data_IF_143841829925
#
_entry.id   IF_143841829925
#
_cell.length_a   1.000
_cell.length_b   1.000
_cell.length_c   1.000
_cell.angle_alpha   90.00
_cell.angle_beta   90.00
_cell.angle_gamma   90.00
#
_symmetry.space_group_name_H-M   'P 1'
#
loop_
_entity.id
_entity.type
_entity.pdbx_description
1 polymer ?
#
# COMPACT_ATOMS: atom_id res chain seq x y z
N UNK A 1 -14.80 10.72 2.57
CA UNK A 1 -14.35 10.33 0.98
C UNK A 1 -13.56 10.44 0.41
N UNK A 2 -12.05 10.38 0.80
CA UNK A 2 -10.65 10.44 0.06
C UNK A 2 -9.99 9.18 -0.28
N UNK A 3 -10.49 8.33 0.63
CA UNK A 3 -9.66 6.93 0.72
C UNK A 3 -10.04 5.99 -0.15
N UNK A 4 -11.78 6.54 -1.27
CA UNK A 4 -11.38 5.64 -2.31
C UNK A 4 -11.15 5.92 -3.57
N UNK A 5 -10.87 7.21 -3.54
CA UNK A 5 -10.65 7.79 -4.58
C UNK A 5 -8.65 7.46 -4.87
N UNK A 6 -7.91 7.26 -3.56
CA UNK A 6 -6.63 7.16 -3.53
C UNK A 6 -6.89 5.38 -4.01
N UNK A 7 -8.01 4.80 -3.65
CA UNK A 7 -8.10 3.17 -4.14
C UNK A 7 -7.54 2.89 -5.65
N UNK A 8 -8.77 3.89 -6.11
CA UNK A 8 -9.02 3.88 -7.71
C UNK A 8 -7.62 4.56 -8.60
N UNK A 9 -6.79 5.19 -7.96
CA UNK A 9 -5.31 5.20 -8.35
C UNK A 9 -4.44 4.28 -8.35
N UNK A 10 -4.66 3.92 -6.92
CA UNK A 10 -3.64 2.52 -7.23
C UNK A 10 -4.05 1.45 -8.07
N UNK A 11 -5.23 1.32 -8.17
CA UNK A 11 -5.42 0.01 -9.23
C UNK A 11 -5.48 0.60 -10.54
N UNK A 12 -5.38 1.64 -10.99
CA UNK A 12 -4.49 2.00 -12.31
C UNK A 12 -3.56 1.68 -12.14
N UNK A 13 -2.54 1.88 -11.17
CA UNK A 13 -1.33 2.25 -11.43
C UNK A 13 -1.15 0.65 -11.20
N UNK A 14 -1.31 -0.08 -10.90
CA UNK A 14 -0.73 -0.92 -11.01
C UNK A 14 -1.56 -2.37 -11.90
N UNK A 15 -2.21 -1.55 -12.34
CA UNK A 15 -2.97 -2.24 -14.52
C UNK A 15 -1.82 -1.87 -15.15
N UNK A 16 -0.93 -0.38 -14.61
CA UNK A 16 -0.11 0.15 -15.65
C UNK A 16 1.10 -0.61 -15.58
N UNK A 17 1.41 -0.76 -14.15
CA UNK A 17 2.37 -2.03 -13.88
C UNK A 17 2.61 -3.26 -14.69
N UNK A 18 1.45 -3.77 -14.32
CA UNK A 18 1.11 -4.89 -15.21
C UNK A 18 1.35 -5.06 -16.72
N UNK A 19 0.78 -4.24 -17.50
CA UNK A 19 1.02 -3.63 -18.59
C UNK A 19 2.50 -3.40 -19.00
N UNK A 20 3.12 -3.21 -18.56
CA UNK A 20 4.57 -2.66 -18.95
C UNK A 20 4.98 -4.06 -18.52
N UNK A 21 4.81 -4.63 -17.59
CA UNK A 21 5.38 -6.03 -17.16
C UNK A 21 5.50 -6.48 -18.64
N UNK A 22 4.28 -6.62 -19.46
CA UNK A 22 4.42 -7.23 -20.46
C UNK A 22 4.61 -6.66 -22.03
N UNK A 23 5.35 -5.93 -22.26
CA UNK A 23 5.82 -5.09 -23.14
C UNK A 23 6.87 -4.17 -23.35
N UNK A 24 7.16 -3.66 -21.48
CA UNK A 24 8.82 -2.89 -21.39
C UNK A 24 9.33 -3.26 -19.72
N UNK A 25 9.80 -4.91 -19.74
CA UNK A 25 9.98 -5.30 -18.31
C UNK A 25 11.19 -4.10 -17.87
N UNK A 26 12.05 -3.35 -18.33
CA UNK A 26 12.87 -2.34 -17.68
C UNK A 26 11.78 -1.17 -17.25
N UNK A 27 11.06 -0.68 -17.82
CA UNK A 27 10.54 0.07 -16.99
C UNK A 27 9.60 0.09 -15.89
N UNK A 28 8.81 -1.28 -16.28
CA UNK A 28 7.68 -2.15 -15.98
C UNK A 28 8.54 -2.34 -14.05
N UNK A 29 9.93 -2.83 -14.14
CA UNK A 29 10.23 -2.60 -12.65
C UNK A 29 10.42 -1.16 -11.85
N UNK A 30 10.84 -0.07 -12.46
CA UNK A 30 10.39 1.17 -11.97
C UNK A 30 9.09 1.34 -11.27
N UNK A 31 8.28 1.23 -12.43
CA UNK A 31 6.92 1.43 -11.86
C UNK A 31 6.49 0.68 -10.53
N UNK A 32 6.84 -0.85 -10.81
CA UNK A 32 6.12 -1.60 -9.93
C UNK A 32 6.99 -1.27 -8.73
N UNK A 33 7.94 -0.60 -8.44
CA UNK A 33 8.54 -0.02 -7.61
C UNK A 33 7.81 1.02 -6.67
N UNK A 34 7.78 2.09 -7.86
CA UNK A 34 7.07 3.09 -7.45
C UNK A 34 5.60 3.11 -7.01
N UNK A 35 4.69 2.05 -7.76
CA UNK A 35 3.31 1.67 -7.23
C UNK A 35 3.49 0.99 -5.97
N UNK A 36 4.46 -0.21 -5.69
CA UNK A 36 4.74 -0.67 -4.04
C UNK A 36 4.94 0.70 -3.32
N UNK A 37 5.62 1.39 -3.40
CA UNK A 37 6.15 3.01 -2.48
C UNK A 37 4.49 3.21 -2.18
N UNK A 38 3.77 3.66 -3.59
CA UNK A 38 2.95 4.28 -3.04
C UNK A 38 1.58 3.78 -1.94
N UNK A 39 1.48 1.79 -2.49
CA UNK A 39 0.89 1.23 -1.36
C UNK A 39 1.24 1.24 -0.05
N UNK A 40 2.24 0.93 0.02
CA UNK A 40 3.12 0.99 1.46
C UNK A 40 2.62 2.21 2.37
N UNK A 41 3.28 3.42 1.41
CA UNK A 41 2.95 4.60 2.03
C UNK A 41 1.44 5.14 2.58
N UNK A 42 0.46 4.84 1.92
CA UNK A 42 -0.28 4.99 1.93
C UNK A 42 -0.85 4.07 3.18
N UNK A 43 -0.92 3.28 3.22
CA UNK A 43 -1.16 2.05 4.24
C UNK A 43 -1.02 2.51 5.65
N UNK A 44 0.75 3.29 5.61
CA UNK A 44 0.95 3.46 6.98
C UNK A 44 0.77 4.68 7.52
N UNK A 45 0.37 5.98 6.61
CA UNK A 45 -0.63 6.75 6.80
C UNK A 45 -2.34 6.38 7.17
N UNK A 46 -2.87 5.45 6.49
CA UNK A 46 -4.19 4.71 7.05
C UNK A 46 -3.80 4.18 8.60
N UNK A 47 -2.79 3.75 8.85
CA UNK A 47 -2.54 2.95 10.13
C UNK A 47 -2.22 3.99 11.43
N UNK A 48 -1.41 5.36 10.90
CA UNK A 48 -1.15 6.41 11.53
C UNK A 48 -2.29 7.46 12.05
N UNK A 49 -3.13 7.59 11.16
CA UNK A 49 -4.30 8.04 11.24
C UNK A 49 -5.61 6.93 12.29
N UNK A 50 -5.63 6.07 12.61
CA UNK A 50 -6.40 5.26 13.01
C UNK A 50 -5.78 4.91 14.57
N UNK A 51 -3.94 5.24 15.18
CA UNK A 51 -3.76 4.79 16.18
C UNK A 51 -3.88 6.48 16.68
N UNK A 52 -3.58 7.58 16.44
CA UNK A 52 -3.62 8.72 16.58
C UNK A 52 -4.71 9.88 15.83
N UNK A 53 -6.06 9.69 16.01
CA UNK A 53 -6.68 10.48 15.39
C UNK A 53 -6.88 11.80 15.32
N UNK A 54 -6.65 12.69 14.86
CA UNK A 54 -6.88 14.07 14.76
C UNK A 54 -7.87 14.90 15.58
N UNK A 55 -7.63 15.39 16.67
CA UNK A 55 -9.19 16.20 17.32
C UNK A 55 -10.36 16.99 16.19
N UNK A 56 -10.91 16.01 16.88
CA UNK A 56 -12.90 16.66 15.72
C UNK A 56 -13.15 15.21 15.44
N UNK A 57 -11.86 13.84 14.02
CA UNK A 57 -12.38 13.16 13.48
C UNK A 57 -13.10 11.92 14.34
N UNK A 58 -14.79 11.55 13.21
CA UNK A 58 -15.24 10.30 13.38
C UNK A 58 -14.42 9.24 14.16
N UNK A 59 -14.62 8.68 15.34
CA UNK A 59 -13.90 7.77 15.65
C UNK A 59 -14.33 6.22 14.55
N UNK A 60 -13.26 5.82 13.41
CA UNK A 60 -13.97 4.79 12.79
C UNK A 60 -13.80 3.54 13.27
N UNK A 61 -13.35 3.45 14.46
CA UNK A 61 -13.52 1.99 15.30
C UNK A 61 -14.86 2.63 16.18
N UNK A 62 -15.72 1.59 15.79
CA UNK A 62 -16.76 1.73 16.66
C UNK A 62 -16.70 1.06 18.32
N UNK A 63 -16.66 2.04 18.89
CA UNK A 63 -16.29 2.07 20.32
C UNK A 63 -17.13 0.78 21.22
N UNK A 64 -17.86 -0.12 20.54
CA UNK A 64 -18.42 -1.45 20.91
C UNK A 64 -17.94 -2.57 19.92
N UNK A 65 -16.63 -2.17 18.84
CA UNK A 65 -16.59 -3.25 18.03
C UNK A 65 -15.14 -3.93 19.65
N UNK A 66 -15.39 -5.86 20.02
CA UNK A 66 -14.73 -5.73 20.35
C UNK A 66 -12.91 -5.96 20.19
N UNK A 67 -11.72 -6.48 20.66
CA UNK A 67 -10.82 -5.90 20.47
C UNK A 67 -10.38 -6.97 19.00
N UNK A 68 -10.67 -8.13 19.19
CA UNK A 68 -10.71 -9.14 18.26
C UNK A 68 -11.13 -8.75 16.55
N UNK A 69 -12.72 -8.19 16.64
CA UNK A 69 -12.86 -7.88 15.77
C UNK A 69 -12.10 -6.78 14.40
N UNK A 70 -11.55 -5.73 15.98
CA UNK A 70 -10.29 -5.01 15.57
C UNK A 70 -9.09 -5.44 14.96
N UNK A 71 -8.32 -6.14 15.29
CA UNK A 71 -7.41 -7.50 14.83
C UNK A 71 -7.38 -7.95 13.83
N UNK A 72 -8.61 -8.36 13.84
CA UNK A 72 -8.95 -9.41 12.25
C UNK A 72 -9.56 -8.31 10.76
N UNK A 73 -10.08 -7.49 11.62
CA UNK A 73 -10.68 -6.06 10.29
C UNK A 73 -9.69 -5.55 9.52
N UNK A 74 -8.67 -4.37 10.63
CA UNK A 74 -8.28 -3.54 10.50
C UNK A 74 -6.52 -3.87 10.80
N UNK A 75 -6.62 -4.65 11.98
CA UNK A 75 -4.45 -4.76 11.96
C UNK A 75 -4.14 -5.87 11.38
N UNK A 76 -4.85 -7.17 10.74
CA UNK A 76 -4.18 -8.35 10.16
C UNK A 76 -4.06 -7.93 8.29
N UNK A 77 -5.77 -7.29 8.03
CA UNK A 77 -5.31 -7.31 6.37
C UNK A 77 -3.98 -5.75 5.75
N UNK A 78 -4.48 -5.23 6.85
CA UNK A 78 -3.54 -3.79 7.12
C UNK A 78 -1.94 -4.29 7.25
N UNK A 79 -1.27 -4.30 8.00
CA UNK A 79 -0.27 -5.55 7.93
C UNK A 79 -0.21 -6.04 6.93
N UNK A 80 -0.46 -7.03 6.54
CA UNK A 80 -0.25 -7.88 4.86
C UNK A 80 0.24 -6.50 3.86
N UNK A 81 -0.89 -5.68 3.64
CA UNK A 81 -0.72 -4.57 2.95
C UNK A 81 0.36 -3.70 2.93
N UNK A 82 1.19 -3.96 4.17
CA UNK A 82 2.34 -3.05 4.15
C UNK A 82 3.66 -4.05 4.18
N UNK A 83 3.44 -5.64 4.15
CA UNK A 83 4.82 -6.48 4.13
C UNK A 83 5.39 -6.60 2.74
N UNK A 84 3.65 -7.13 2.28
CA UNK A 84 4.03 -7.10 1.03
C UNK A 84 4.21 -6.03 -0.08
N UNK A 85 3.85 -5.02 -0.06
CA UNK A 85 4.56 -3.64 -0.93
C UNK A 85 5.73 -3.30 -0.73
N UNK A 86 6.37 -4.01 0.62
CA UNK A 86 7.69 -3.57 1.00
C UNK A 86 8.65 -4.69 0.77
N UNK A 87 8.06 -5.97 0.60
CA UNK A 87 9.26 -6.77 0.32
C UNK A 87 9.73 -6.58 -1.04
N UNK A 88 8.50 -6.15 -1.92
CA UNK A 88 8.56 -5.90 -3.27
C UNK A 88 9.43 -5.10 -3.55
N UNK A 89 9.43 -3.85 -2.91
CA UNK A 89 10.28 -2.90 -3.04
C UNK A 89 11.82 -2.98 -2.74
N UNK A 90 12.26 -3.66 -1.46
CA UNK A 90 13.64 -4.53 -1.41
C UNK A 90 13.97 -5.31 -2.77
N UNK A 91 13.68 -5.95 -3.06
CA UNK A 91 13.61 -6.79 -4.04
C UNK A 91 13.30 -6.15 -5.01
N UNK A 92 12.94 -5.40 -5.52
CA UNK A 92 13.32 -4.60 -6.67
C UNK A 92 14.26 -3.39 -6.84
N UNK A 93 14.41 -2.89 -5.15
CA UNK A 93 15.45 -2.13 -5.05
C UNK A 93 17.08 -2.55 -5.70
N UNK A 94 17.00 -4.33 -5.05
CA UNK A 94 18.21 -4.79 -5.66
C UNK A 94 18.68 -4.78 -7.00
N UNK A 95 17.27 -5.13 -8.13
CA UNK A 95 17.67 -5.30 -9.42
C UNK A 95 17.73 -3.66 -9.67
N UNK A 96 17.03 -2.53 -9.00
CA UNK A 96 17.14 -1.38 -9.83
C UNK A 96 18.88 -0.71 -9.97
N UNK A 97 19.44 -1.34 -8.96
CA UNK A 97 20.98 -0.42 -8.26
C UNK A 97 21.55 -1.35 -8.87
N UNK A 98 21.55 -2.45 -9.46
CA UNK A 98 22.60 -3.29 -10.06
C UNK A 98 22.79 -3.23 -11.32
N UNK A 99 24.29 -2.88 -11.67
CA UNK A 99 24.48 -1.89 -13.28
C UNK A 99 24.04 -3.06 -14.49
N UNK A 100 23.98 -4.07 -14.02
CA UNK A 100 23.92 -6.15 -14.75
C UNK A 100 22.55 -5.86 -15.74
N UNK A 101 21.56 -5.00 -15.94
CA UNK A 101 20.52 -5.26 -15.96
C UNK A 101 20.52 -3.89 -17.75
#
# INVERSE_FOLDING_TARGET
MATGRLMVIEIILNIAALYLCRHYPRQAKLTAFLTSAFVFWKTLLYMTMFIAPPQGSANYLAESAGIWKQVFIFWLPDLVWCFVPLAAMMHLWSELISPNT
#
